data_IF_812539904832
#
_entry.id   IF_812539904832
#
_cell.length_a   1.000
_cell.length_b   1.000
_cell.length_c   1.000
_cell.angle_alpha   90.00
_cell.angle_beta   90.00
_cell.angle_gamma   90.00
#
_symmetry.space_group_name_H-M   'P 1'
#
loop_
_entity.id
_entity.type
_entity.pdbx_description
1 polymer ?
#
# COMPACT_ATOMS: atom_id res chain seq x y z
N UNK A 1 -9.32 55.19 -30.77
CA UNK A 1 -9.21 55.36 -29.14
C UNK A 1 -10.42 54.15 -29.02
N UNK A 2 -11.08 53.86 -29.16
CA UNK A 2 -11.87 52.50 -29.46
C UNK A 2 -11.00 51.06 -29.41
N UNK A 3 -9.92 51.33 -29.91
CA UNK A 3 -8.97 50.05 -30.24
C UNK A 3 -8.38 49.41 -29.11
N UNK A 4 -7.88 50.53 -28.20
CA UNK A 4 -7.38 49.70 -26.68
C UNK A 4 -8.22 48.82 -25.96
N UNK A 5 -9.49 49.37 -26.00
CA UNK A 5 -10.48 48.10 -25.32
C UNK A 5 -10.38 46.63 -25.37
N UNK A 6 -10.12 46.44 -27.00
CA UNK A 6 -10.55 45.05 -27.13
C UNK A 6 -8.59 44.34 -26.81
N UNK A 7 -7.53 45.16 -26.57
CA UNK A 7 -6.31 44.43 -26.57
C UNK A 7 -6.39 44.53 -24.90
N UNK A 8 -7.01 45.38 -24.30
CA UNK A 8 -7.34 44.69 -22.92
C UNK A 8 -7.85 43.65 -22.79
N UNK A 9 -9.09 43.44 -23.17
CA UNK A 9 -9.80 42.29 -23.14
C UNK A 9 -9.30 40.90 -23.32
N UNK A 10 -8.69 40.98 -24.58
CA UNK A 10 -7.62 39.97 -25.19
C UNK A 10 -6.03 39.60 -23.82
N UNK A 11 -5.81 40.26 -23.34
CA UNK A 11 -4.63 40.10 -22.51
C UNK A 11 -5.44 39.55 -21.06
N UNK A 12 -6.47 40.12 -20.80
CA UNK A 12 -6.70 39.60 -19.60
C UNK A 12 -6.86 38.19 -19.64
N UNK A 13 -7.87 37.87 -20.56
CA UNK A 13 -8.23 36.12 -21.02
C UNK A 13 -7.25 35.48 -21.23
N UNK A 14 -5.84 35.80 -21.81
CA UNK A 14 -4.01 35.26 -22.17
C UNK A 14 -4.35 34.82 -20.54
N UNK A 15 -4.09 36.28 -19.30
CA UNK A 15 -3.64 35.92 -18.09
C UNK A 15 -4.30 34.99 -17.60
N UNK A 16 -5.66 34.61 -17.24
CA UNK A 16 -6.60 33.86 -16.91
C UNK A 16 -6.07 32.65 -17.52
N UNK A 17 -5.85 31.99 -18.64
CA UNK A 17 -5.71 30.80 -19.13
C UNK A 17 -4.39 30.41 -18.47
N UNK A 18 -3.28 31.23 -18.66
CA UNK A 18 -1.84 31.12 -17.99
C UNK A 18 -2.32 30.27 -16.97
N UNK A 19 -2.63 31.04 -15.82
CA UNK A 19 -3.12 30.58 -13.96
C UNK A 19 -3.90 29.27 -14.30
N UNK A 20 -4.88 29.05 -15.00
CA UNK A 20 -5.35 28.14 -15.23
C UNK A 20 -4.71 26.63 -15.33
N UNK A 21 -3.39 26.83 -16.48
CA UNK A 21 -2.41 26.10 -17.05
C UNK A 21 -1.53 25.80 -15.27
N UNK A 22 -0.83 26.75 -14.56
CA UNK A 22 0.02 26.43 -13.64
C UNK A 22 -0.78 26.01 -12.36
N UNK A 23 -2.17 25.71 -12.24
CA UNK A 23 -2.97 25.01 -11.16
C UNK A 23 -2.64 24.05 -11.12
N UNK A 24 -3.22 23.32 -12.94
CA UNK A 24 -3.26 21.64 -13.59
C UNK A 24 -1.93 21.14 -13.11
N UNK A 25 -0.72 22.44 -13.49
CA UNK A 25 0.72 21.13 -13.39
C UNK A 25 0.88 21.43 -11.51
N UNK A 26 0.50 21.66 -11.07
CA UNK A 26 0.55 21.71 -9.07
C UNK A 26 0.17 20.54 -8.83
N UNK A 27 -0.86 19.72 -9.81
CA UNK A 27 -1.46 18.31 -8.34
C UNK A 27 -0.68 17.17 -9.25
N UNK A 28 0.39 16.95 -9.95
CA UNK A 28 1.52 16.61 -10.80
C UNK A 28 2.78 15.57 -9.32
N UNK A 29 3.12 16.40 -8.64
CA UNK A 29 3.65 15.97 -7.41
C UNK A 29 3.04 15.92 -6.12
N UNK A 30 1.81 15.09 -5.86
CA UNK A 30 1.05 15.00 -5.03
C UNK A 30 1.21 13.66 -3.93
N UNK A 31 2.54 13.20 -4.36
CA UNK A 31 2.46 11.65 -3.60
C UNK A 31 3.93 11.16 -3.18
N UNK A 32 4.27 11.63 -2.09
CA UNK A 32 5.34 10.74 -1.38
C UNK A 32 4.80 9.29 -1.37
N UNK A 33 5.71 8.16 -1.67
CA UNK A 33 5.08 7.26 -1.14
C UNK A 33 5.34 6.81 0.15
N UNK A 34 4.71 6.12 1.27
CA UNK A 34 4.37 5.64 2.27
C UNK A 34 5.36 4.23 2.13
N UNK A 35 6.58 4.25 3.12
CA UNK A 35 7.57 3.47 3.37
C UNK A 35 6.18 2.19 4.19
N UNK A 36 6.10 0.48 3.42
CA UNK A 36 5.37 0.08 4.56
C UNK A 36 5.86 -0.38 6.14
N UNK A 37 7.00 -0.06 6.46
CA UNK A 37 7.39 0.08 7.51
C UNK A 37 7.10 0.69 9.00
N UNK A 38 6.28 2.09 8.44
CA UNK A 38 5.74 2.84 9.04
C UNK A 38 4.39 2.91 9.23
N UNK A 39 3.53 1.42 8.59
CA UNK A 39 2.21 1.01 8.62
C UNK A 39 2.33 0.19 9.90
N UNK A 40 1.67 -0.66 10.80
CA UNK A 40 0.92 -0.95 11.26
C UNK A 40 0.64 -2.14 10.64
N UNK A 41 1.73 -3.76 10.78
CA UNK A 41 1.28 -4.72 10.06
C UNK A 41 0.77 -5.89 11.17
N UNK A 42 -0.16 -6.74 10.95
CA UNK A 42 -0.81 -7.67 11.76
C UNK A 42 -0.62 -9.08 11.54
N UNK A 43 -0.04 -10.11 11.80
CA UNK A 43 -0.66 -11.43 11.44
C UNK A 43 -2.35 -12.18 12.09
N UNK A 44 -3.04 -12.60 11.73
CA UNK A 44 -3.71 -13.23 12.33
C UNK A 44 -3.60 -14.39 13.13
N UNK A 45 -2.79 -14.63 12.97
CA UNK A 45 -2.00 -16.07 13.77
C UNK A 45 -0.14 -16.18 13.59
N UNK A 46 0.53 -16.03 14.46
CA UNK A 46 1.74 -16.43 14.59
C UNK A 46 2.34 -17.71 14.70
N UNK A 47 1.29 -18.56 15.35
CA UNK A 47 1.42 -20.45 15.97
C UNK A 47 0.15 -20.56 15.10
N UNK A 48 0.53 -21.36 14.30
CA UNK A 48 -0.72 -22.30 14.02
C UNK A 48 -0.06 -24.18 14.03
N UNK A 49 -1.23 -24.86 14.59
CA UNK A 49 -1.31 -26.10 14.85
C UNK A 49 -1.25 -27.17 13.57
N UNK A 50 -0.18 -27.97 13.10
CA UNK A 50 -0.17 -28.43 11.85
C UNK A 50 -1.80 -29.35 11.49
N UNK A 51 -2.11 -28.97 10.58
CA UNK A 51 -3.71 -30.14 10.17
C UNK A 51 -3.60 -30.90 8.71
N UNK A 52 -2.55 -30.96 8.38
CA UNK A 52 -2.20 -31.54 7.09
C UNK A 52 -2.77 -30.72 5.67
N UNK A 53 -3.48 -29.36 6.01
CA UNK A 53 -3.29 -28.41 4.65
C UNK A 53 -2.41 -27.18 5.05
N UNK A 54 -1.99 -27.00 4.04
CA UNK A 54 -1.55 -25.57 3.92
C UNK A 54 -2.52 -24.42 4.64
N UNK A 55 -1.75 -23.63 5.43
CA UNK A 55 -2.08 -22.73 5.86
C UNK A 55 -1.01 -21.25 5.75
N UNK A 56 -2.11 -20.33 5.89
CA UNK A 56 -1.34 -18.83 5.50
C UNK A 56 -2.14 -18.09 5.94
N UNK A 57 -1.27 -17.54 7.04
CA UNK A 57 -2.04 -16.67 8.00
C UNK A 57 -2.75 -15.38 7.08
N UNK A 58 -3.81 -14.95 7.92
CA UNK A 58 -4.31 -13.85 6.86
C UNK A 58 -3.18 -12.53 7.74
N UNK A 59 -2.50 -11.39 6.26
CA UNK A 59 -2.43 -10.51 6.79
C UNK A 59 -2.65 -9.05 6.77
N UNK A 60 -2.85 -8.39 8.24
CA UNK A 60 -3.65 -6.92 8.52
C UNK A 60 -2.55 -5.99 8.13
N UNK A 61 -2.77 -5.20 7.33
CA UNK A 61 -1.89 -3.68 7.01
C UNK A 61 -2.74 -2.30 7.85
N UNK A 62 -2.51 -1.66 8.32
CA UNK A 62 -2.93 -0.12 8.62
C UNK A 62 -1.90 0.91 8.76
N UNK A 63 -2.55 1.68 8.06
CA UNK A 63 -2.21 2.60 8.27
C UNK A 63 -2.81 4.04 8.97
N UNK A 64 -2.48 4.92 10.04
CA UNK A 64 -3.21 5.87 10.18
C UNK A 64 -4.61 5.19 10.83
N UNK A 65 -4.62 4.69 11.13
CA UNK A 65 -6.13 4.33 11.40
C UNK A 65 -6.91 3.44 10.43
N UNK A 66 -6.44 3.39 9.04
CA UNK A 66 -7.31 2.93 7.60
C UNK A 66 -6.69 1.69 7.35
N UNK A 67 -7.42 0.53 7.48
CA UNK A 67 -7.20 -0.44 6.29
C UNK A 67 -7.08 -0.46 5.12
N UNK A 68 -5.59 -0.83 4.89
CA UNK A 68 -4.72 -1.02 3.87
C UNK A 68 -5.77 -2.05 3.01
N UNK A 69 -5.53 -2.50 1.81
CA UNK A 69 -6.30 -3.57 0.73
C UNK A 69 -5.08 -4.15 0.02
N UNK A 70 -5.18 -5.63 0.36
CA UNK A 70 -4.21 -6.32 -0.76
C UNK A 70 -4.57 -6.40 -2.45
N UNK A 71 -3.60 -6.25 -3.01
CA UNK A 71 -3.08 -6.25 -4.58
C UNK A 71 -3.36 -4.73 -4.81
N UNK A 72 -4.01 -3.96 -3.78
CA UNK A 72 -4.12 -2.33 -4.69
C UNK A 72 -2.71 -1.52 -3.74
N UNK A 73 -2.99 -1.68 -2.36
CA UNK A 73 -2.30 -1.00 -1.25
C UNK A 73 -0.32 -1.80 -1.22
N UNK A 74 -0.95 -3.20 -1.44
CA UNK A 74 0.29 -4.54 -0.99
C UNK A 74 -0.20 -5.64 -1.66
N UNK A 75 0.91 -6.12 -2.02
CA UNK A 75 1.06 -8.01 -2.56
C UNK A 75 1.61 -8.78 -0.92
N UNK A 76 1.06 -10.12 -1.38
CA UNK A 76 1.49 -10.65 0.09
C UNK A 76 2.74 -11.81 -0.86
N UNK A 77 3.46 -12.18 -0.32
CA UNK A 77 4.24 -13.37 -0.93
C UNK A 77 4.54 -14.59 0.18
N UNK A 78 4.03 -15.41 0.76
CA UNK A 78 4.50 -16.45 1.53
C UNK A 78 5.31 -17.28 1.04
N UNK A 79 6.26 -17.68 2.00
CA UNK A 79 7.28 -18.75 1.93
C UNK A 79 6.91 -19.93 1.27
N UNK A 80 7.57 -21.06 0.60
CA UNK A 80 7.31 -22.25 -0.32
C UNK A 80 6.52 -23.35 1.39
N UNK A 81 5.71 -23.49 0.70
CA UNK A 81 5.09 -25.31 1.56
C UNK A 81 3.80 -24.42 2.34
N UNK A 82 4.16 -24.18 3.51
CA UNK A 82 3.12 -23.88 4.79
C UNK A 82 2.64 -24.55 4.78
N UNK A 83 2.46 -25.93 4.53
CA UNK A 83 2.06 -26.78 5.11
C UNK A 83 2.69 -27.88 6.82
N UNK A 84 4.34 -28.31 6.36
CA UNK A 84 4.58 -28.70 6.90
C UNK A 84 5.13 -27.82 8.88
N UNK A 85 5.31 -29.10 9.92
CA UNK A 85 5.79 -28.33 10.64
C UNK A 85 6.99 -27.52 10.72
N UNK A 86 7.17 -26.34 11.27
CA UNK A 86 8.26 -25.18 10.74
C UNK A 86 8.05 -23.55 10.98
N UNK A 87 9.04 -23.21 10.72
CA UNK A 87 9.03 -21.21 10.36
C UNK A 87 9.19 -20.92 8.94
N UNK A 88 7.62 -20.40 8.93
CA UNK A 88 7.80 -20.06 7.47
C UNK A 88 7.40 -18.13 7.65
N UNK A 89 7.77 -17.28 6.16
CA UNK A 89 7.98 -16.27 6.16
C UNK A 89 6.93 -15.55 5.59
N UNK A 90 6.00 -14.53 5.66
CA UNK A 90 5.24 -13.66 4.42
C UNK A 90 6.27 -12.45 4.31
N UNK A 91 6.22 -12.06 3.14
CA UNK A 91 6.48 -11.06 2.32
C UNK A 91 5.49 -10.09 1.99
N UNK A 92 5.48 -8.78 2.96
CA UNK A 92 4.20 -8.10 2.41
C UNK A 92 5.22 -6.72 1.46
N UNK A 93 4.70 -6.67 0.46
CA UNK A 93 5.33 -5.76 -1.04
C UNK A 93 4.52 -4.57 -1.25
N UNK A 94 4.82 -3.46 -0.57
CA UNK A 94 4.50 -2.15 -1.25
C UNK A 94 3.69 -2.32 -2.53
N UNK A 95 2.87 -1.66 -2.58
CA UNK A 95 1.91 -1.22 -3.99
C UNK A 95 1.41 -0.09 -4.34
N UNK A 96 1.75 0.59 -5.21
CA UNK A 96 0.79 1.99 -5.30
C UNK A 96 1.47 3.33 -4.76
N UNK A 97 0.92 3.51 -3.63
CA UNK A 97 0.91 4.60 -3.02
C UNK A 97 1.90 4.08 -2.15
N UNK A 98 2.52 2.81 -1.59
CA UNK A 98 2.84 2.62 -0.84
C UNK A 98 3.98 1.52 -1.11
N UNK A 99 5.57 1.66 -0.89
CA UNK A 99 6.76 1.02 -0.56
C UNK A 99 7.37 0.60 0.31
N UNK A 100 8.28 -0.39 0.16
CA UNK A 100 9.08 -1.21 0.63
C UNK A 100 8.42 -3.00 0.77
N UNK A 101 9.59 -3.16 1.85
CA UNK A 101 8.96 -4.49 2.39
C UNK A 101 9.18 -5.04 3.18
N UNK A 102 8.04 -5.38 4.02
CA UNK A 102 8.30 -6.17 5.17
C UNK A 102 7.99 -7.92 5.41
N UNK A 103 8.83 -8.10 6.23
CA UNK A 103 8.53 -9.80 6.68
C UNK A 103 8.20 -9.94 8.04
N UNK A 104 7.13 -11.41 7.87
CA UNK A 104 6.96 -11.67 9.44
C UNK A 104 7.00 -12.78 8.91
N UNK A 105 7.28 -13.54 10.32
CA UNK A 105 7.36 -15.05 10.77
C UNK A 105 6.37 -15.77 11.09
N UNK A 106 5.57 -16.79 10.80
CA UNK A 106 4.39 -17.62 11.73
C UNK A 106 5.44 -19.33 11.60
N UNK A 107 4.74 -19.39 12.68
CA UNK A 107 5.43 -21.25 12.65
C UNK A 107 4.34 -22.50 13.18
N UNK A 108 4.15 -23.11 12.73
CA UNK A 108 3.29 -24.51 12.38
C UNK A 108 3.76 -25.07 13.35
N UNK A 109 3.28 -25.27 14.29
CA UNK A 109 3.22 -26.35 15.90
C UNK A 109 2.90 -27.55 15.15
N UNK A 110 3.83 -28.60 16.07
CA UNK A 110 3.29 -30.63 16.13
C UNK A 110 1.59 -30.34 16.80
N UNK A 111 0.91 -31.48 16.15
CA UNK A 111 -0.28 -31.33 16.61
C UNK A 111 0.00 -31.76 18.33
N UNK A 112 -0.92 -31.21 19.43
CA UNK A 112 -0.68 -31.86 20.70
C UNK A 112 -0.90 -33.35 20.57
N UNK A 113 0.07 -34.27 21.34
CA UNK A 113 -0.15 -35.34 21.41
C UNK A 113 -1.21 -35.12 22.75
N UNK A 114 -2.83 -36.03 22.62
CA UNK A 114 -3.33 -36.16 23.55
C UNK A 114 -2.86 -37.72 24.46
N UNK A 115 -2.56 -37.45 25.57
CA UNK A 115 -2.07 -38.10 26.34
C UNK A 115 -3.14 -39.03 27.35
#
# INVERSE_FOLDING_TARGET
>A
MKKNHHLHRLVRLCLIISLLLLCSTSQVFAAAKVNLKNTKIKLSATKLTYNQKVQRPKVSVTYKGKALKEKKNYVLKYSKGCKKVGTYTVQIIGKGAYTGKVKKQFTILPPKTQV
#
